data_IF_127435203381
#
_entry.id   IF_127435203381
#
_cell.length_a   1.000
_cell.length_b   1.000
_cell.length_c   1.000
_cell.angle_alpha   90.00
_cell.angle_beta   90.00
_cell.angle_gamma   90.00
#
_symmetry.space_group_name_H-M   'P 1'
#
loop_
_entity.id
_entity.type
_entity.pdbx_description
1 polymer ?
#
# COMPACT_ATOMS: atom_id res chain seq x y z
N UNK A 1 -21.46 -77.42 53.40
CA UNK A 1 -20.54 -77.17 52.55
C UNK A 1 -21.14 -76.18 51.92
N UNK A 2 -20.78 -74.79 52.46
CA UNK A 2 -21.54 -73.39 51.74
C UNK A 2 -20.49 -72.93 50.97
N UNK A 3 -20.49 -72.99 49.76
CA UNK A 3 -19.79 -72.08 48.48
C UNK A 3 -20.13 -70.50 48.57
N UNK A 4 -19.49 -69.58 49.02
CA UNK A 4 -19.73 -68.14 49.02
C UNK A 4 -19.18 -68.02 47.17
N UNK A 5 -20.28 -67.29 46.75
CA UNK A 5 -19.99 -66.37 45.47
C UNK A 5 -20.02 -65.41 45.79
N UNK A 6 -18.82 -64.35 45.52
CA UNK A 6 -18.39 -63.36 45.40
C UNK A 6 -19.21 -62.30 44.20
N UNK A 7 -19.52 -60.95 44.14
CA UNK A 7 -20.09 -60.29 43.31
C UNK A 7 -19.00 -59.44 42.74
N UNK A 8 -18.95 -60.09 41.33
CA UNK A 8 -17.76 -59.11 40.50
C UNK A 8 -18.07 -57.80 39.94
N UNK A 9 -17.61 -56.57 40.75
CA UNK A 9 -17.96 -55.13 40.49
C UNK A 9 -17.30 -54.91 38.83
N UNK A 10 -18.70 -54.69 38.53
CA UNK A 10 -18.06 -53.68 37.04
C UNK A 10 -17.85 -52.11 36.94
N UNK A 11 -16.23 -51.74 37.44
CA UNK A 11 -15.85 -50.62 37.08
C UNK A 11 -16.52 -50.01 35.12
N UNK A 12 -17.28 -49.12 34.92
CA UNK A 12 -17.67 -48.88 33.58
C UNK A 12 -16.57 -47.41 33.61
N UNK A 13 -15.04 -47.56 32.91
CA UNK A 13 -14.19 -46.15 33.17
C UNK A 13 -14.92 -45.20 32.01
N UNK A 14 -15.80 -44.39 31.95
CA UNK A 14 -16.16 -43.08 31.03
C UNK A 14 -14.73 -42.62 30.41
N UNK A 15 -14.52 -43.06 29.59
CA UNK A 15 -13.28 -41.83 28.78
C UNK A 15 -14.16 -40.59 28.62
N UNK A 16 -13.68 -39.75 28.91
CA UNK A 16 -14.15 -38.46 28.56
C UNK A 16 -13.09 -37.61 27.46
N UNK A 17 -13.58 -37.70 26.30
CA UNK A 17 -12.48 -37.36 25.40
C UNK A 17 -12.86 -35.58 24.97
N UNK A 18 -12.02 -35.05 25.58
CA UNK A 18 -12.31 -33.37 25.38
C UNK A 18 -12.39 -33.48 23.51
N UNK A 19 -13.87 -32.94 22.88
CA UNK A 19 -14.12 -32.90 21.77
C UNK A 19 -13.38 -31.66 21.32
N UNK A 20 -12.28 -30.80 20.71
CA UNK A 20 -11.62 -29.67 20.48
C UNK A 20 -12.74 -29.20 19.17
N UNK A 21 -13.45 -28.17 19.26
CA UNK A 21 -14.37 -27.36 18.81
C UNK A 21 -13.01 -26.61 18.30
N UNK A 22 -12.30 -27.15 16.92
CA UNK A 22 -11.73 -25.74 15.94
C UNK A 22 -12.91 -25.03 15.14
N UNK A 23 -12.88 -23.88 16.11
CA UNK A 23 -14.03 -22.83 15.46
C UNK A 23 -13.07 -22.54 13.84
N UNK A 24 -13.32 -22.99 12.89
CA UNK A 24 -12.75 -22.30 11.73
C UNK A 24 -13.93 -21.38 11.82
N UNK A 25 -13.53 -20.07 12.27
CA UNK A 25 -13.75 -18.84 11.63
C UNK A 25 -13.32 -18.23 10.34
N UNK A 26 -13.79 -18.31 9.80
CA UNK A 26 -14.07 -17.80 8.18
C UNK A 26 -13.35 -16.81 8.03
N UNK A 27 -12.04 -16.66 6.97
CA UNK A 27 -11.39 -15.45 7.16
C UNK A 27 -12.12 -14.55 7.10
N UNK A 28 -12.04 -13.48 7.64
CA UNK A 28 -12.89 -12.23 7.49
C UNK A 28 -12.15 -10.95 6.98
N UNK A 29 -13.19 -10.45 6.10
CA UNK A 29 -12.51 -9.63 4.52
C UNK A 29 -11.58 -8.49 5.88
N UNK A 30 -10.89 -7.94 6.24
CA UNK A 30 -10.36 -7.06 6.96
C UNK A 30 -9.97 -5.98 6.26
N UNK A 31 -9.46 -6.43 4.74
CA UNK A 31 -9.72 -4.94 4.22
C UNK A 31 -10.53 -4.30 3.39
N UNK A 32 -11.68 -4.89 3.27
CA UNK A 32 -12.75 -3.96 3.40
C UNK A 32 -13.47 -3.29 4.78
N UNK A 33 -12.15 -3.24 5.76
CA UNK A 33 -12.48 -2.78 6.98
C UNK A 33 -11.66 -1.25 7.61
N UNK A 34 -10.55 -1.02 6.89
CA UNK A 34 -10.01 -0.23 7.39
C UNK A 34 -9.93 1.14 6.41
N UNK A 35 -10.13 2.30 6.47
CA UNK A 35 -10.40 3.22 5.55
C UNK A 35 -9.15 3.77 5.62
N UNK A 36 -8.27 3.83 4.42
CA UNK A 36 -7.32 4.35 4.06
C UNK A 36 -7.23 5.98 3.91
N UNK A 37 -8.76 6.69 3.57
CA UNK A 37 -9.01 7.88 3.15
C UNK A 37 -8.37 8.72 4.31
N UNK A 38 -7.84 9.59 3.96
CA UNK A 38 -7.52 10.74 5.09
C UNK A 38 -6.41 9.89 6.25
N UNK A 39 -6.39 8.76 6.00
CA UNK A 39 -5.57 7.91 7.07
C UNK A 39 -3.94 8.42 7.38
N UNK A 40 -3.84 9.18 8.35
CA UNK A 40 -2.61 9.36 8.66
C UNK A 40 -1.37 8.44 8.96
N UNK A 41 -0.19 8.50 9.03
CA UNK A 41 0.71 7.65 9.23
C UNK A 41 1.11 6.83 10.70
N UNK A 42 0.44 7.79 11.91
CA UNK A 42 -0.05 7.47 12.92
C UNK A 42 -1.13 6.19 13.04
N UNK A 43 -1.93 6.64 12.64
CA UNK A 43 -3.28 5.41 12.68
C UNK A 43 -3.01 4.43 12.02
N UNK A 44 -2.37 4.72 10.66
CA UNK A 44 -1.78 3.32 10.02
C UNK A 44 -0.88 2.32 11.10
N UNK A 45 -0.07 2.66 11.64
CA UNK A 45 0.74 2.45 12.70
C UNK A 45 0.02 1.92 13.72
N UNK A 46 -0.52 2.51 14.58
CA UNK A 46 -1.63 1.63 15.38
C UNK A 46 -2.48 0.68 14.78
N UNK A 47 -3.19 0.68 13.89
CA UNK A 47 -3.90 -0.42 13.22
C UNK A 47 -3.10 -1.18 13.07
N UNK A 48 -1.78 -1.33 12.05
CA UNK A 48 -0.48 -2.45 12.19
C UNK A 48 -0.53 -3.05 13.44
N UNK A 49 -0.16 -2.35 14.51
CA UNK A 49 0.30 -2.61 15.66
C UNK A 49 -0.51 -3.34 16.36
N UNK A 50 -1.63 -2.87 16.85
CA UNK A 50 -3.15 -3.70 17.39
C UNK A 50 -3.12 -4.54 16.38
N UNK A 51 -3.57 -4.95 15.45
CA UNK A 51 -3.37 -6.55 14.41
C UNK A 51 -5.00 -6.14 13.56
N UNK A 52 -5.38 -4.91 13.62
CA UNK A 52 -6.62 -4.79 13.28
C UNK A 52 -6.26 -4.28 11.47
N UNK A 53 -5.02 -4.31 11.01
CA UNK A 53 -4.62 -3.93 10.47
C UNK A 53 -3.10 -4.77 9.20
N UNK A 54 -3.52 -5.18 8.14
CA UNK A 54 -2.17 -5.29 7.82
C UNK A 54 -1.21 -4.52 6.53
N UNK A 55 -0.13 -5.01 6.55
CA UNK A 55 0.73 -4.02 5.74
C UNK A 55 0.45 -4.20 4.11
N UNK A 56 -0.39 -5.73 4.00
CA UNK A 56 -1.05 -6.31 2.76
C UNK A 56 -1.70 -5.83 2.55
N UNK A 57 -2.92 -5.35 3.73
CA UNK A 57 -4.12 -5.04 3.24
C UNK A 57 -4.37 -3.60 3.30
N UNK A 58 -3.38 -3.02 4.04
CA UNK A 58 -3.20 -1.33 3.23
C UNK A 58 -2.38 -1.59 2.03
N UNK A 59 -1.29 -1.73 1.62
CA UNK A 59 -1.07 -1.86 -0.27
C UNK A 59 -2.42 -2.28 -0.63
N UNK A 60 -3.32 -3.11 -0.77
CA UNK A 60 -4.24 -3.78 -1.25
C UNK A 60 -5.67 -2.39 -1.32
N UNK A 61 -5.51 -2.03 -0.23
CA UNK A 61 -6.75 -0.63 -0.41
C UNK A 61 -6.42 0.54 -1.14
N UNK A 62 -4.93 1.02 -1.19
CA UNK A 62 -4.14 1.79 -1.78
C UNK A 62 -4.25 1.52 -3.51
N UNK A 63 -4.14 0.97 -3.84
CA UNK A 63 -4.12 -0.38 -5.09
C UNK A 63 -5.53 -0.43 -5.49
N UNK A 64 -6.52 -0.65 -4.58
CA UNK A 64 -7.46 -0.67 -5.10
C UNK A 64 -7.87 0.77 -5.50
N UNK A 65 -7.71 2.04 -4.36
CA UNK A 65 -8.13 3.38 -4.75
C UNK A 65 -7.57 4.14 -5.93
N UNK A 66 -6.08 3.29 -6.40
CA UNK A 66 -5.95 3.73 -7.52
C UNK A 66 -6.00 3.55 -8.90
N UNK A 67 -6.93 1.94 -9.16
CA UNK A 67 -7.78 1.37 -9.47
C UNK A 67 -8.45 1.93 -10.01
N UNK A 68 -9.51 2.52 -8.98
CA UNK A 68 -11.00 2.85 -8.89
C UNK A 68 -10.60 4.73 -9.35
N UNK A 69 -9.64 5.74 -9.24
CA UNK A 69 -9.96 6.82 -8.86
C UNK A 69 -8.59 7.54 -10.49
N UNK A 70 -7.43 6.58 -10.54
CA UNK A 70 -6.42 6.90 -11.62
C UNK A 70 -7.14 7.63 -12.83
N UNK A 71 -7.78 6.92 -13.17
CA UNK A 71 -8.79 7.74 -14.71
C UNK A 71 -9.02 9.22 -14.60
N UNK A 72 -10.15 9.89 -13.45
CA UNK A 72 -10.38 10.98 -13.24
C UNK A 72 -9.51 11.69 -12.61
N UNK A 73 -8.56 11.22 -11.65
CA UNK A 73 -7.23 11.80 -11.07
C UNK A 73 -5.52 11.67 -11.55
N UNK A 74 -5.43 10.63 -12.75
CA UNK A 74 -3.78 10.58 -13.32
C UNK A 74 -3.01 11.21 -12.23
N UNK A 75 -2.72 10.75 -11.26
CA UNK A 75 -1.70 10.46 -9.73
C UNK A 75 -0.66 10.06 -9.99
N UNK A 76 -0.83 8.80 -10.70
CA UNK A 76 0.13 7.91 -11.03
C UNK A 76 0.58 7.51 -12.43
N UNK A 77 2.16 7.36 -12.52
CA UNK A 77 2.89 7.33 -13.56
C UNK A 77 3.74 5.30 -13.51
N UNK A 78 3.47 5.19 -12.51
CA UNK A 78 4.06 3.42 -12.35
C UNK A 78 3.70 2.98 -11.04
N UNK A 79 3.16 1.83 -11.05
CA UNK A 79 2.82 0.76 -9.60
C UNK A 79 4.05 0.43 -9.44
N UNK A 80 4.14 -0.41 -8.02
CA UNK A 80 5.24 -1.60 -8.16
C UNK A 80 5.10 -2.75 -7.90
N UNK A 81 5.33 -3.55 -8.67
CA UNK A 81 4.79 -4.89 -9.07
C UNK A 81 4.87 -5.58 -7.74
N UNK A 82 6.17 -5.11 -7.25
CA UNK A 82 6.50 -6.19 -5.74
C UNK A 82 5.95 -5.62 -4.55
N UNK A 83 4.89 -4.67 -4.78
CA UNK A 83 4.50 -3.77 -3.45
C UNK A 83 3.78 -4.89 -2.57
N UNK A 84 2.77 -5.77 -3.36
CA UNK A 84 2.53 -6.68 -2.24
C UNK A 84 3.05 -8.00 -1.57
N UNK A 85 4.51 -8.52 -2.51
CA UNK A 85 5.52 -9.03 -2.15
C UNK A 85 6.62 -8.93 -1.00
N UNK A 86 6.56 -7.61 -1.35
CA UNK A 86 6.92 -6.86 0.28
C UNK A 86 6.70 -6.70 1.22
N UNK A 87 4.99 -6.10 1.45
CA UNK A 87 4.26 -6.35 2.19
C UNK A 87 4.05 -7.59 2.96
N UNK A 88 3.85 -8.51 2.22
CA UNK A 88 3.76 -10.41 2.94
C UNK A 88 5.63 -10.56 3.75
N UNK A 89 6.11 -10.00 3.35
CA UNK A 89 7.51 -9.76 3.74
C UNK A 89 7.34 -9.13 5.49
N UNK A 90 7.26 -7.90 5.20
CA UNK A 90 6.90 -6.87 5.98
C UNK A 90 6.09 -7.34 7.51
N UNK A 91 5.06 -8.01 6.51
CA UNK A 91 4.00 -8.57 7.92
C UNK A 91 4.78 -9.86 8.91
N UNK A 92 5.48 -10.72 7.93
CA UNK A 92 6.29 -11.96 8.39
C UNK A 92 7.55 -11.61 9.69
N UNK A 93 7.65 -10.60 8.97
CA UNK A 93 8.94 -9.58 10.24
C UNK A 93 8.54 -9.25 11.10
N UNK A 94 7.02 -8.40 11.23
CA UNK A 94 6.49 -7.89 12.20
C UNK A 94 5.92 -8.89 13.52
N UNK A 95 5.18 -10.03 12.79
CA UNK A 95 4.93 -11.22 13.25
C UNK A 95 6.06 -12.52 14.54
N UNK A 96 7.29 -11.95 13.88
CA UNK A 96 8.24 -12.57 14.34
C UNK A 96 8.99 -10.90 15.51
N UNK A 97 8.53 -10.53 15.39
CA UNK A 97 8.69 -9.13 16.61
C UNK A 97 9.94 -8.67 15.90
N UNK A 98 10.47 -8.18 14.22
CA UNK A 98 11.18 -7.75 13.77
C UNK A 98 10.49 -6.68 12.89
N UNK A 99 10.55 -5.12 13.69
CA UNK A 99 10.59 -3.87 12.88
C UNK A 99 11.57 -3.06 12.49
N UNK A 100 11.64 -2.17 11.38
CA UNK A 100 12.64 -1.76 11.13
C UNK A 100 12.77 -0.50 11.47
N UNK A 101 11.20 0.36 11.21
CA UNK A 101 11.31 1.41 12.26
C UNK A 101 9.71 2.27 11.82
N UNK A 102 9.98 3.23 11.78
CA UNK A 102 8.50 4.00 11.80
C UNK A 102 7.47 4.03 11.00
N UNK A 103 8.15 3.65 9.96
CA UNK A 103 7.63 3.56 8.60
C UNK A 103 7.04 1.66 8.00
N UNK A 104 7.49 0.80 9.18
CA UNK A 104 7.43 -0.52 8.85
C UNK A 104 6.20 -0.81 8.09
N UNK A 105 5.49 -0.88 6.86
CA UNK A 105 4.81 -1.95 6.46
C UNK A 105 3.56 -0.43 5.91
N UNK A 106 4.43 0.72 6.15
CA UNK A 106 3.47 2.22 5.32
C UNK A 106 3.36 2.01 4.21
N UNK A 107 2.64 2.08 2.96
CA UNK A 107 2.21 2.71 1.72
C UNK A 107 3.04 3.85 1.44
N UNK A 108 4.07 4.17 1.11
CA UNK A 108 4.65 5.26 0.18
C UNK A 108 4.47 5.32 -1.21
N UNK A 109 4.01 6.73 -1.60
CA UNK A 109 4.35 6.80 -2.99
C UNK A 109 5.33 8.46 -3.42
N UNK A 110 6.18 7.73 -4.34
CA UNK A 110 7.57 8.69 -4.95
C UNK A 110 7.62 9.41 -6.21
N UNK A 111 7.14 10.92 -5.91
CA UNK A 111 7.70 11.28 -7.43
C UNK A 111 8.37 10.70 -8.21
N UNK A 112 7.93 10.89 -9.53
CA UNK A 112 8.86 10.39 -10.83
C UNK A 112 10.06 10.67 -11.33
N UNK A 113 10.61 11.51 -10.44
CA UNK A 113 12.06 12.30 -10.39
C UNK A 113 13.38 11.68 -9.38
N UNK A 114 12.45 10.59 -8.23
CA UNK A 114 13.27 9.97 -7.57
C UNK A 114 13.43 8.85 -8.09
N UNK A 115 14.65 8.14 -8.07
CA UNK A 115 15.20 7.19 -8.52
C UNK A 115 15.02 5.58 -7.15
N UNK A 116 14.41 4.72 -7.82
CA UNK A 116 13.98 3.51 -7.47
C UNK A 116 14.37 2.56 -8.26
N UNK A 117 15.40 1.27 -8.34
CA UNK A 117 15.40 0.34 -8.62
C UNK A 117 14.45 -0.65 -9.74
N UNK A 118 13.40 -0.86 -8.95
CA UNK A 118 11.83 -1.52 -9.53
C UNK A 118 11.33 -1.27 -10.09
N UNK A 119 11.40 0.14 -10.08
CA UNK A 119 10.42 0.72 -11.29
C UNK A 119 11.10 1.95 -12.14
N UNK A 120 10.42 2.05 -12.89
CA UNK A 120 10.76 3.27 -14.07
C UNK A 120 10.95 5.11 -13.15
N UNK A 121 12.04 5.60 -13.82
CA UNK A 121 11.96 7.02 -13.08
C UNK A 121 12.64 8.09 -14.29
N UNK A 122 11.07 8.31 -14.62
CA UNK A 122 11.08 9.01 -16.09
C UNK A 122 11.36 10.58 -16.23
N UNK A 123 11.11 11.47 -14.92
CA UNK A 123 10.70 12.40 -14.83
C UNK A 123 9.36 13.49 -15.50
N UNK A 124 8.66 12.53 -16.18
CA UNK A 124 7.65 12.68 -16.88
C UNK A 124 7.97 13.03 -18.43
N UNK A 125 9.23 12.66 -18.85
CA UNK A 125 9.67 12.56 -19.85
C UNK A 125 9.83 11.64 -20.44
N UNK A 126 9.20 11.75 -21.91
CA UNK A 126 9.51 10.71 -23.30
C UNK A 126 10.27 10.05 -23.63
N UNK A 127 11.69 11.26 -23.39
CA UNK A 127 13.18 10.28 -23.48
C UNK A 127 13.59 9.52 -22.77
N UNK A 128 13.05 9.50 -20.97
CA UNK A 128 13.10 8.37 -20.20
C UNK A 128 12.20 7.40 -20.07
N UNK A 129 11.38 7.11 -21.05
CA UNK A 129 10.23 6.28 -20.76
C UNK A 129 10.80 4.67 -20.56
N UNK A 130 10.38 4.06 -19.43
CA UNK A 130 10.78 2.86 -19.07
C UNK A 130 12.42 2.82 -18.98
N UNK A 131 13.14 4.13 -18.56
CA UNK A 131 14.67 3.65 -17.74
C UNK A 131 14.43 3.33 -16.22
N UNK A 132 14.89 2.39 -15.85
CA UNK A 132 15.36 2.00 -14.79
C UNK A 132 16.59 2.61 -14.26
N UNK A 133 16.63 3.24 -13.23
CA UNK A 133 18.03 3.64 -12.88
C UNK A 133 18.92 2.53 -12.49
N UNK A 134 20.18 1.98 -12.25
CA UNK A 134 21.07 1.31 -11.92
C UNK A 134 21.60 1.41 -9.90
N UNK A 135 20.63 2.55 -9.48
CA UNK A 135 20.80 2.73 -8.00
C UNK A 135 19.65 3.93 -7.22
N UNK A 136 19.43 3.53 -6.70
CA UNK A 136 18.25 4.34 -5.55
C UNK A 136 18.49 5.43 -5.20
N UNK A 137 17.89 6.11 -5.30
CA UNK A 137 17.95 7.82 -4.35
C UNK A 137 18.16 7.55 -3.17
N UNK A 138 19.25 8.27 -2.80
CA UNK A 138 19.46 8.27 -0.32
C UNK A 138 18.38 7.76 -0.36
N UNK A 139 16.96 8.68 -0.52
CA UNK A 139 15.69 8.72 0.23
C UNK A 139 15.14 8.07 -0.25
N UNK A 140 14.44 6.96 -1.05
CA UNK A 140 14.30 5.68 -1.13
C UNK A 140 14.98 5.06 -0.39
N UNK A 141 16.36 4.49 0.02
CA UNK A 141 16.63 3.43 0.54
C UNK A 141 15.69 3.91 2.48
N UNK A 142 16.62 5.68 2.31
CA UNK A 142 16.57 5.66 3.82
C UNK A 142 14.48 5.18 4.17
N UNK A 143 13.32 5.20 3.35
CA UNK A 143 12.36 4.78 3.68
C UNK A 143 12.25 3.34 3.59
N UNK A 144 13.03 3.06 2.65
CA UNK A 144 12.91 1.39 2.62
C UNK A 144 13.60 0.91 4.05
N UNK A 145 14.50 1.35 4.39
CA UNK A 145 15.14 0.88 5.54
C UNK A 145 14.60 1.66 7.19
N UNK A 146 13.66 1.98 7.08
CA UNK A 146 12.24 2.52 8.16
C UNK A 146 11.55 1.70 7.85
N UNK A 147 11.39 0.65 6.89
CA UNK A 147 10.50 -0.36 6.56
C UNK A 147 9.36 0.92 5.76
N UNK A 148 9.72 1.10 4.84
CA UNK A 148 8.26 1.92 4.01
C UNK A 148 8.23 0.96 2.74
N UNK A 149 6.87 0.50 2.49
CA UNK A 149 6.74 -0.13 0.94
C UNK A 149 6.30 0.92 0.03
N UNK A 150 7.33 1.31 -1.12
CA UNK A 150 7.48 2.23 -2.39
C UNK A 150 6.40 1.70 -2.92
N UNK A 151 5.24 2.12 -2.76
CA UNK A 151 3.82 1.29 -3.28
C UNK A 151 3.85 2.37 -5.41
N UNK A 152 4.18 3.20 -5.48
CA UNK A 152 4.15 4.23 -6.83
C UNK A 152 5.26 5.04 -6.73
N UNK A 153 4.99 5.36 -8.30
CA UNK A 153 5.41 6.55 -8.97
C UNK A 153 4.62 7.62 -9.53
N UNK A 154 4.75 9.05 -8.76
CA UNK A 154 3.54 9.49 -9.20
C UNK A 154 4.10 10.85 -10.11
N UNK A 155 2.91 11.26 -11.18
CA UNK A 155 2.92 12.31 -11.90
C UNK A 155 4.05 13.65 -11.58
N UNK A 156 4.37 14.44 -12.37
CA UNK A 156 5.05 15.57 -12.19
C UNK A 156 4.99 16.23 -13.33
N UNK A 157 4.97 17.68 -13.21
CA UNK A 157 5.27 18.40 -14.62
C UNK A 157 6.99 18.02 -15.04
N UNK A 158 6.83 17.64 -16.33
CA UNK A 158 7.87 17.14 -16.94
C UNK A 158 9.35 18.25 -16.49
N UNK A 159 10.09 17.12 -16.24
CA UNK A 159 11.66 17.33 -15.38
C UNK A 159 11.58 18.54 -14.60
N UNK A 160 10.10 18.95 -13.67
CA UNK A 160 10.20 19.23 -12.74
C UNK A 160 9.92 21.10 -13.10
N UNK A 161 9.82 20.99 -14.35
CA UNK A 161 9.61 22.48 -15.09
C UNK A 161 11.03 23.18 -15.34
N UNK A 162 12.17 22.51 -15.04
CA UNK A 162 13.61 23.24 -15.52
C UNK A 162 13.94 23.18 -16.52
N UNK A 163 13.57 22.48 -17.79
CA UNK A 163 14.34 22.47 -19.20
C UNK A 163 13.30 23.39 -19.71
N UNK A 164 12.54 23.90 -19.32
CA UNK A 164 11.19 24.54 -20.75
C UNK A 164 10.95 25.59 -19.65
N UNK A 165 10.79 26.80 -20.27
CA UNK A 165 10.11 28.47 -19.96
C UNK A 165 8.27 28.04 -20.63
N UNK A 166 7.46 28.10 -19.40
CA UNK A 166 6.14 28.06 -20.21
C UNK A 166 5.25 27.58 -19.90
N UNK A 167 6.17 25.86 -19.71
CA UNK A 167 5.26 24.36 -19.21
C UNK A 167 3.93 24.62 -18.52
N UNK A 168 2.99 23.70 -19.01
CA UNK A 168 2.02 23.85 -17.84
C UNK A 168 2.43 23.41 -16.59
N UNK A 169 2.32 24.09 -15.50
CA UNK A 169 2.15 22.99 -14.39
C UNK A 169 1.44 21.47 -14.43
N UNK A 170 2.46 20.78 -13.44
CA UNK A 170 1.83 19.39 -13.54
C UNK A 170 1.09 18.52 -15.10
N UNK A 171 1.75 19.05 -15.62
CA UNK A 171 1.44 18.54 -17.09
C UNK A 171 3.58 17.43 -17.61
N UNK A 172 3.14 16.70 -18.18
CA UNK A 172 3.94 15.74 -18.74
C UNK A 172 3.98 15.02 -20.05
N UNK A 173 4.88 15.07 -20.39
CA UNK A 173 4.25 13.72 -22.39
C UNK A 173 4.25 12.63 -21.55
N UNK A 174 4.52 12.57 -20.92
CA UNK A 174 4.30 10.84 -20.28
C UNK A 174 3.18 10.69 -19.67
N UNK A 175 2.69 11.68 -18.47
CA UNK A 175 1.91 11.33 -17.27
C UNK A 175 0.51 12.35 -17.85
N UNK A 176 0.55 13.21 -19.11
CA UNK A 176 -0.35 13.60 -19.12
C UNK A 176 -0.59 14.63 -17.83
N UNK A 177 -1.67 15.65 -17.53
CA UNK A 177 -2.08 16.43 -16.86
C UNK A 177 -2.41 15.75 -15.05
N UNK A 178 -1.80 15.90 -13.78
CA UNK A 178 -1.90 15.40 -13.43
C UNK A 178 -3.46 15.59 -12.10
N UNK A 179 -4.49 15.97 -11.76
CA UNK A 179 -5.36 16.25 -11.38
C UNK A 179 -5.47 16.30 -9.94
N UNK A 180 -6.23 17.79 -9.20
CA UNK A 180 -6.65 17.55 -8.30
C UNK A 180 -7.75 17.00 -7.63
N UNK A 181 -7.21 15.62 -6.81
CA UNK A 181 -8.41 14.54 -6.23
C UNK A 181 -9.60 15.03 -5.53
N UNK A 182 -9.36 16.18 -4.77
CA UNK A 182 -10.77 17.13 -4.31
C UNK A 182 -11.55 17.65 -5.46
N UNK A 183 -11.17 17.94 -6.51
CA UNK A 183 -11.58 18.89 -7.46
C UNK A 183 -10.68 18.73 -9.19
N UNK A 184 -11.25 17.54 -9.57
CA UNK A 184 -10.72 17.32 -11.04
C UNK A 184 -11.22 17.76 -12.01
N UNK A 185 -11.92 18.25 -12.05
CA UNK A 185 -12.56 19.39 -13.59
C UNK A 185 -12.08 20.46 -14.09
N UNK A 186 -12.13 21.28 -14.94
CA UNK A 186 -11.40 22.10 -15.96
C UNK A 186 -11.10 23.43 -15.25
N UNK A 187 -10.32 24.19 -14.34
CA UNK A 187 -9.45 24.90 -14.20
C UNK A 187 -10.97 26.29 -14.39
N UNK A 188 -11.61 26.95 -13.88
CA UNK A 188 -12.56 27.80 -14.34
C UNK A 188 -12.43 28.93 -14.19
N UNK A 189 -11.10 29.18 -13.32
CA UNK A 189 -10.87 30.88 -13.47
C UNK A 189 -10.89 31.50 -15.04
N UNK A 190 -10.83 32.98 -14.89
CA UNK A 190 -10.60 33.65 -15.84
C UNK A 190 -9.18 33.82 -16.38
N UNK A 191 -9.18 33.43 -17.47
CA UNK A 191 -7.77 33.08 -18.29
C UNK A 191 -7.39 31.79 -18.20
N UNK A 192 -7.25 31.01 -17.27
CA UNK A 192 -7.15 29.65 -17.29
C UNK A 192 -8.40 28.61 -18.03
N UNK A 193 -9.26 28.82 -19.00
CA UNK A 193 -10.04 27.92 -19.34
C UNK A 193 -9.69 27.48 -20.41
N UNK A 194 -8.20 27.48 -20.78
CA UNK A 194 -7.59 26.44 -22.21
C UNK A 194 -7.67 25.32 -22.02
N UNK A 195 -8.33 24.62 -21.02
CA UNK A 195 -8.54 22.87 -20.73
C UNK A 195 -7.97 22.63 -20.03
N UNK A 196 -7.08 23.48 -19.05
CA UNK A 196 -6.39 22.49 -17.84
C UNK A 196 -7.43 22.34 -17.15
N UNK A 197 -7.03 21.13 -16.28
CA UNK A 197 -7.66 20.86 -14.84
C UNK A 197 -7.07 22.36 -13.85
N UNK A 198 -8.05 21.76 -12.72
CA UNK A 198 -7.62 23.13 -11.40
C UNK A 198 -6.24 21.88 -11.08
N UNK A 199 -5.35 23.04 -10.99
CA UNK A 199 -3.98 22.38 -10.48
C UNK A 199 -3.73 21.55 -9.50
N UNK A 200 -2.84 20.36 -9.13
CA UNK A 200 -2.64 19.91 -8.42
C UNK A 200 -0.90 20.53 -8.32
N UNK A 201 -0.31 21.04 -7.68
CA UNK A 201 0.86 21.47 -7.55
C UNK A 201 1.82 20.07 -7.14
N UNK A 202 2.12 19.65 -8.53
CA UNK A 202 3.11 18.69 -8.35
C UNK A 202 4.88 18.80 -8.14
#
# INVERSE_FOLDING_TARGET
MIVSLRPLSFRVLFLFAPLLLASCGAPVDRAARYDVVEATIPQMQQALQDGSVTSRELVEAHLLRIAMYEEEVNATIAVNPRALEIADSLDRERAAGRIHGPLHGIPVALKDNIHTTDMPTTGGALAFEGFIPPYEATLTRNLEEAGAIILAKTVLTELANFMASGMPTNYSALGSYGRNPYDPRRDPREGRNDGRPVMATG
#
